data_IF_676482133353
#
_entry.id   IF_676482133353
#
_cell.length_a   1.000
_cell.length_b   1.000
_cell.length_c   1.000
_cell.angle_alpha   90.00
_cell.angle_beta   90.00
_cell.angle_gamma   90.00
#
_symmetry.space_group_name_H-M   'P 1'
#
loop_
_entity.id
_entity.type
_entity.pdbx_description
1 polymer ?
#
# COMPACT_ATOMS: atom_id res chain seq x y z
N UNK A 1 -9.26 24.34 -35.17
CA UNK A 1 -8.03 25.06 -34.59
C UNK A 1 -7.25 23.41 -34.54
N UNK A 2 -6.32 22.77 -35.38
CA UNK A 2 -6.01 21.09 -35.18
C UNK A 2 -4.78 21.52 -33.73
N UNK A 3 -5.27 20.59 -33.20
CA UNK A 3 -4.24 20.36 -31.90
C UNK A 3 -2.78 20.33 -32.48
N UNK A 4 -1.95 21.29 -31.81
CA UNK A 4 -0.28 21.02 -31.97
C UNK A 4 0.18 20.05 -31.52
N UNK A 5 1.11 19.17 -32.19
CA UNK A 5 1.97 18.31 -31.66
C UNK A 5 3.74 18.72 -31.08
N UNK A 6 3.22 18.85 -29.67
CA UNK A 6 4.59 19.24 -29.10
C UNK A 6 5.64 18.13 -29.09
N UNK A 7 6.48 18.03 -29.64
CA UNK A 7 7.44 16.85 -30.10
C UNK A 7 8.07 16.58 -28.21
N UNK A 8 8.32 15.25 -28.37
CA UNK A 8 8.68 14.41 -27.19
C UNK A 8 9.55 14.51 -25.97
N UNK A 9 10.60 15.33 -26.77
CA UNK A 9 11.73 15.20 -26.51
C UNK A 9 12.29 16.88 -25.63
N UNK A 10 11.34 17.47 -25.64
CA UNK A 10 11.29 19.37 -24.75
C UNK A 10 10.98 19.27 -23.17
N UNK A 11 10.46 18.10 -23.01
CA UNK A 11 9.81 17.95 -21.25
C UNK A 11 10.84 17.26 -20.29
N UNK A 12 12.15 16.89 -20.66
CA UNK A 12 13.03 15.84 -20.00
C UNK A 12 14.05 16.76 -18.88
N UNK A 13 13.76 18.41 -18.63
CA UNK A 13 14.31 18.61 -17.69
C UNK A 13 13.57 19.27 -17.00
N UNK A 14 13.87 19.36 -15.75
CA UNK A 14 13.71 19.37 -14.17
C UNK A 14 12.84 18.65 -13.21
N UNK A 15 12.76 18.01 -12.29
CA UNK A 15 12.69 18.30 -10.82
C UNK A 15 13.30 17.37 -9.60
N UNK A 16 13.82 17.63 -8.67
CA UNK A 16 14.43 17.43 -7.01
C UNK A 16 14.07 18.37 -6.07
N UNK A 17 13.41 18.28 -5.50
CA UNK A 17 12.95 18.44 -3.84
C UNK A 17 14.13 19.10 -3.34
N UNK A 18 14.18 20.38 -2.53
CA UNK A 18 14.61 20.24 -1.46
C UNK A 18 13.64 21.34 -0.39
N UNK A 19 13.39 21.11 0.88
CA UNK A 19 12.05 22.52 1.45
C UNK A 19 12.59 23.06 2.47
N UNK A 20 13.25 23.94 2.52
CA UNK A 20 14.15 25.12 3.24
C UNK A 20 12.77 25.68 4.52
N UNK A 21 12.81 25.81 5.94
CA UNK A 21 11.18 25.58 6.56
C UNK A 21 10.61 26.46 7.09
N UNK A 22 11.29 27.97 6.48
CA UNK A 22 11.14 29.32 7.11
C UNK A 22 10.65 30.00 5.88
N UNK A 23 10.36 30.17 4.90
CA UNK A 23 9.54 30.95 4.11
C UNK A 23 8.89 30.57 2.97
N UNK A 24 8.21 29.72 3.46
CA UNK A 24 6.95 28.74 2.74
C UNK A 24 6.84 28.89 1.13
N UNK A 25 8.30 29.56 0.37
CA UNK A 25 8.55 29.41 -0.85
C UNK A 25 8.53 28.02 -1.86
N UNK A 26 8.60 27.45 -2.64
CA UNK A 26 9.05 26.86 -3.93
C UNK A 26 10.23 27.19 -4.49
N UNK A 27 11.28 27.40 -3.95
CA UNK A 27 12.96 27.64 -4.74
C UNK A 27 13.06 26.29 -5.77
N UNK A 28 13.05 26.50 -6.90
CA UNK A 28 13.29 26.03 -7.80
C UNK A 28 14.72 26.07 -8.03
N UNK A 29 15.93 25.17 -7.58
CA UNK A 29 17.35 25.63 -8.15
C UNK A 29 17.18 24.29 -9.60
N UNK A 30 17.81 25.04 -11.46
CA UNK A 30 18.67 24.11 -11.92
C UNK A 30 19.68 23.91 -11.77
N UNK A 31 20.28 22.64 -11.92
CA UNK A 31 21.14 22.41 -11.82
C UNK A 31 22.17 23.07 -13.01
N UNK A 32 23.14 23.79 -12.91
CA UNK A 32 24.10 24.61 -13.60
C UNK A 32 24.30 23.62 -14.62
N UNK A 33 23.89 24.48 -16.48
CA UNK A 33 24.64 24.09 -16.97
C UNK A 33 25.11 25.00 -17.82
N UNK A 34 26.37 25.83 -17.86
CA UNK A 34 26.51 27.42 -18.30
C UNK A 34 26.38 27.53 -20.10
N UNK A 35 25.69 28.50 -20.00
CA UNK A 35 25.24 29.03 -21.42
C UNK A 35 24.31 28.03 -22.16
N UNK A 36 23.03 28.16 -22.09
CA UNK A 36 22.14 28.12 -23.28
C UNK A 36 20.70 28.90 -23.35
N UNK A 37 20.71 30.06 -24.44
CA UNK A 37 19.99 30.58 -24.91
C UNK A 37 18.91 29.60 -25.39
N UNK A 38 17.57 29.64 -24.65
CA UNK A 38 16.27 28.95 -25.34
C UNK A 38 15.87 29.45 -26.61
N UNK A 39 16.28 29.12 -27.82
CA UNK A 39 15.41 29.62 -29.35
C UNK A 39 13.91 29.29 -29.70
N UNK A 40 13.19 29.52 -29.73
CA UNK A 40 11.40 29.51 -30.48
C UNK A 40 11.92 28.73 -31.83
N UNK A 41 10.92 27.75 -32.11
CA UNK A 41 10.67 26.98 -34.04
C UNK A 41 10.99 28.26 -35.00
N UNK A 42 10.42 29.78 -34.29
CA UNK A 42 10.26 31.20 -35.30
C UNK A 42 11.58 31.57 -34.86
N UNK A 43 12.27 31.12 -34.27
CA UNK A 43 13.38 32.19 -34.48
C UNK A 43 13.92 33.22 -33.00
N UNK A 44 13.08 33.51 -31.96
CA UNK A 44 13.02 34.42 -31.20
C UNK A 44 13.98 33.49 -29.41
N UNK A 45 15.05 34.52 -28.69
CA UNK A 45 15.75 34.11 -27.94
C UNK A 45 14.38 34.24 -26.75
N UNK A 46 14.47 33.30 -25.77
CA UNK A 46 13.80 33.60 -24.43
C UNK A 46 14.93 33.82 -23.49
N UNK A 47 15.08 35.18 -22.86
CA UNK A 47 15.81 35.54 -21.49
C UNK A 47 15.35 35.35 -20.08
N UNK A 48 15.39 34.96 -19.60
CA UNK A 48 14.80 34.51 -18.18
C UNK A 48 15.60 35.50 -17.13
N UNK A 49 15.26 36.08 -16.66
CA UNK A 49 15.58 37.20 -15.22
C UNK A 49 15.30 36.42 -14.14
N UNK A 50 16.63 36.86 -13.35
CA UNK A 50 16.11 35.98 -11.90
C UNK A 50 15.82 37.05 -11.07
N UNK A 51 14.90 37.19 -10.39
CA UNK A 51 13.95 37.99 -9.63
C UNK A 51 14.61 38.39 -8.54
N UNK A 52 15.94 39.14 -8.21
CA UNK A 52 16.55 39.70 -7.16
C UNK A 52 17.15 41.08 -7.76
N UNK A 53 16.55 42.20 -8.45
CA UNK A 53 17.53 43.10 -8.04
C UNK A 53 16.49 44.19 -8.70
N UNK A 54 16.29 45.58 -7.55
CA UNK A 54 15.66 46.69 -8.30
C UNK A 54 14.67 47.25 -9.54
N UNK A 55 13.28 47.30 -8.33
CA UNK A 55 12.80 48.80 -9.20
C UNK A 55 13.74 50.05 -9.36
N UNK A 56 13.27 50.68 -10.17
CA UNK A 56 14.08 52.56 -11.07
C UNK A 56 14.05 51.96 -12.44
N UNK A 57 13.84 52.42 -13.46
CA UNK A 57 14.23 53.52 -14.21
C UNK A 57 13.07 53.95 -15.15
N UNK A 58 12.97 55.35 -15.42
CA UNK A 58 12.34 55.91 -16.10
C UNK A 58 12.13 55.85 -17.48
N UNK A 59 11.26 55.58 -18.06
CA UNK A 59 10.80 56.16 -19.32
C UNK A 59 11.58 57.33 -20.21
N UNK A 60 11.85 56.83 -21.70
CA UNK A 60 11.78 57.75 -22.67
C UNK A 60 12.12 56.89 -24.19
N UNK A 61 11.22 56.99 -25.11
CA UNK A 61 11.35 57.45 -26.54
C UNK A 61 10.68 55.45 -26.99
N UNK A 62 9.13 55.73 -27.24
CA UNK A 62 9.30 55.38 -28.83
C UNK A 62 8.85 54.05 -29.28
N UNK A 63 7.72 53.94 -29.40
CA UNK A 63 6.71 53.11 -29.94
C UNK A 63 6.90 51.47 -30.16
N UNK A 64 6.30 50.36 -30.35
CA UNK A 64 5.12 49.94 -29.97
C UNK A 64 4.36 48.98 -29.69
N UNK A 65 3.85 48.20 -28.93
CA UNK A 65 2.98 47.16 -28.77
C UNK A 65 3.43 46.14 -27.62
N UNK A 66 3.95 46.36 -26.41
CA UNK A 66 4.07 45.02 -25.69
C UNK A 66 2.83 45.04 -24.96
N UNK A 67 1.60 43.83 -25.52
CA UNK A 67 0.60 43.45 -24.87
C UNK A 67 1.51 42.31 -23.69
N UNK A 68 1.25 43.18 -22.44
CA UNK A 68 1.20 41.84 -21.68
C UNK A 68 -0.43 41.17 -21.63
N UNK A 69 -0.05 39.95 -22.02
CA UNK A 69 -0.90 38.16 -21.35
C UNK A 69 -0.76 38.56 -20.04
N UNK A 70 -1.26 39.23 -19.53
CA UNK A 70 -1.67 38.53 -18.56
C UNK A 70 -2.76 37.15 -17.71
N UNK A 71 -1.41 35.96 -18.15
CA UNK A 71 -2.53 34.79 -17.92
C UNK A 71 -2.56 34.85 -16.23
N UNK A 72 -4.09 35.24 -15.99
CA UNK A 72 -4.25 35.15 -14.43
C UNK A 72 -4.94 33.49 -14.12
N UNK A 73 -3.69 32.71 -13.86
CA UNK A 73 -4.23 31.38 -13.81
C UNK A 73 -4.37 31.26 -12.22
N UNK A 74 -5.45 30.94 -11.76
CA UNK A 74 -5.41 30.90 -10.07
C UNK A 74 -4.02 29.62 -9.56
N UNK A 75 -3.58 29.94 -8.48
CA UNK A 75 -2.75 29.08 -8.43
C UNK A 75 -3.15 27.35 -7.94
N UNK A 76 -4.33 27.77 -7.51
CA UNK A 76 -5.01 26.14 -7.91
C UNK A 76 -5.22 25.37 -9.01
N UNK A 77 -5.14 26.46 -10.27
CA UNK A 77 -5.30 25.76 -11.26
C UNK A 77 -4.30 25.42 -11.50
N UNK A 78 -2.93 26.29 -11.62
CA UNK A 78 -1.68 25.65 -11.78
C UNK A 78 -1.42 24.72 -11.19
N UNK A 79 -1.38 24.40 -9.39
CA UNK A 79 -1.49 23.30 -9.11
C UNK A 79 -1.65 22.10 -9.51
N UNK A 80 -3.24 22.58 -10.21
CA UNK A 80 -4.18 20.91 -10.77
C UNK A 80 -3.43 20.90 -12.05
N UNK A 81 -3.13 21.87 -12.83
CA UNK A 81 -2.30 21.35 -13.98
C UNK A 81 -0.78 20.74 -13.84
N UNK A 82 0.44 21.30 -13.00
CA UNK A 82 1.30 20.93 -12.70
C UNK A 82 0.99 18.92 -12.02
N UNK A 83 -0.10 18.85 -11.31
CA UNK A 83 -0.50 17.82 -10.67
C UNK A 83 -1.01 16.82 -11.65
N UNK A 84 -1.76 17.48 -12.86
CA UNK A 84 -2.21 16.20 -13.58
C UNK A 84 -1.41 15.77 -15.07
N UNK A 85 -0.33 16.87 -14.76
CA UNK A 85 0.80 16.91 -16.34
C UNK A 85 2.14 15.82 -15.73
N UNK A 86 2.16 16.12 -14.20
CA UNK A 86 2.86 15.18 -13.76
C UNK A 86 2.59 13.53 -13.33
N UNK A 87 1.15 13.48 -12.47
CA UNK A 87 0.40 12.35 -12.98
C UNK A 87 0.20 11.52 -14.07
N UNK A 88 0.17 12.27 -15.37
CA UNK A 88 0.43 11.76 -16.70
C UNK A 88 1.62 11.00 -17.00
N UNK A 89 2.55 12.27 -16.34
CA UNK A 89 4.00 11.71 -16.95
C UNK A 89 4.32 10.24 -16.40
N UNK A 90 4.16 10.55 -14.66
CA UNK A 90 4.46 9.31 -13.83
C UNK A 90 3.57 7.63 -14.20
N UNK A 91 2.41 8.32 -15.19
CA UNK A 91 1.49 7.07 -15.46
C UNK A 91 1.98 6.61 -16.98
N UNK A 92 2.64 7.22 -17.53
CA UNK A 92 3.06 7.26 -19.36
C UNK A 92 4.37 6.78 -19.64
N UNK A 93 5.21 6.84 -18.49
CA UNK A 93 6.93 6.47 -18.28
C UNK A 93 7.00 5.78 -18.20
N UNK A 94 7.20 4.13 -18.96
CA UNK A 94 7.66 2.85 -18.44
C UNK A 94 9.02 3.40 -17.46
N UNK A 95 9.94 4.27 -17.41
CA UNK A 95 11.35 3.94 -17.03
C UNK A 95 11.31 4.99 -15.35
N UNK A 96 10.21 5.12 -15.14
CA UNK A 96 9.61 5.62 -13.91
C UNK A 96 9.42 4.83 -13.30
N UNK A 97 8.27 3.79 -13.77
CA UNK A 97 8.07 2.73 -13.00
C UNK A 97 9.57 1.83 -12.72
N UNK A 98 10.34 1.36 -13.88
CA UNK A 98 11.37 1.00 -13.50
C UNK A 98 12.58 1.44 -13.03
N UNK A 99 12.37 2.94 -12.45
CA UNK A 99 13.01 3.98 -11.29
C UNK A 99 12.44 3.78 -10.02
N UNK A 100 11.10 3.56 -9.96
CA UNK A 100 10.91 3.08 -8.00
C UNK A 100 11.46 1.78 -8.14
N UNK A 101 11.16 0.71 -9.23
CA UNK A 101 11.61 -0.54 -8.77
C UNK A 101 13.14 -0.43 -8.48
N UNK A 102 13.96 0.86 -8.79
CA UNK A 102 15.57 0.56 -9.20
C UNK A 102 16.28 1.09 -7.27
N UNK A 103 15.25 0.85 -6.55
CA UNK A 103 15.69 1.48 -5.21
C UNK A 103 15.09 1.01 -3.92
N UNK A 104 13.63 0.78 -4.01
CA UNK A 104 13.30 0.55 -3.11
C UNK A 104 11.87 -0.42 -3.18
N UNK A 105 11.34 -1.00 -1.46
CA UNK A 105 9.85 -1.60 -2.18
C UNK A 105 8.35 -0.33 -3.04
N UNK A 106 7.58 -1.57 -3.57
CA UNK A 106 6.23 -1.01 -4.42
C UNK A 106 5.48 -0.48 -3.04
N UNK A 107 5.60 -0.78 -2.02
CA UNK A 107 4.92 0.22 -0.80
C UNK A 107 5.90 1.55 -0.41
N UNK A 108 7.15 1.50 -0.89
CA UNK A 108 8.13 2.98 0.12
C UNK A 108 8.51 2.00 1.08
N UNK A 109 8.57 3.55 2.21
CA UNK A 109 9.41 2.92 3.42
C UNK A 109 8.85 1.96 4.07
N UNK A 110 7.82 2.46 4.39
CA UNK A 110 6.38 2.02 5.18
C UNK A 110 4.79 1.66 4.70
N UNK A 111 4.13 1.17 5.31
CA UNK A 111 2.90 0.95 4.88
C UNK A 111 2.33 2.27 4.82
N UNK A 112 0.92 2.57 4.75
CA UNK A 112 0.66 3.52 4.98
C UNK A 112 0.07 3.64 6.25
N UNK A 113 -0.40 5.16 6.53
CA UNK A 113 -0.80 5.68 7.93
C UNK A 113 -1.82 5.20 8.17
N UNK A 114 -3.06 4.69 7.10
CA UNK A 114 -4.07 4.18 7.79
C UNK A 114 -4.46 2.72 8.09
N UNK A 115 -3.07 1.98 7.96
CA UNK A 115 -2.66 0.61 8.80
C UNK A 115 -2.26 0.73 10.04
N UNK A 116 -1.26 2.00 10.54
CA UNK A 116 -0.94 2.08 11.31
C UNK A 116 -1.40 2.81 12.87
N UNK A 117 -2.46 3.25 12.16
CA UNK A 117 -3.33 4.06 13.07
C UNK A 117 -4.29 2.82 13.45
N UNK A 118 -4.80 3.06 15.31
CA UNK A 118 -6.39 1.85 15.42
C UNK A 118 -7.50 2.88 15.53
N UNK A 119 -8.55 2.57 15.59
CA UNK A 119 -9.73 3.35 15.41
C UNK A 119 -9.80 4.61 16.57
N UNK A 120 -8.98 4.24 17.77
CA UNK A 120 -8.71 5.61 18.59
C UNK A 120 -7.98 6.59 18.26
N UNK A 121 -7.09 6.74 16.89
CA UNK A 121 -6.23 7.19 16.47
C UNK A 121 -4.93 6.93 17.42
N UNK A 122 -4.85 5.91 18.14
CA UNK A 122 -3.07 5.87 18.27
C UNK A 122 -2.43 4.84 17.74
N UNK A 123 -1.21 5.07 17.63
CA UNK A 123 -0.12 4.38 16.65
C UNK A 123 -0.16 2.92 17.49
N UNK A 124 -0.32 1.93 16.35
CA UNK A 124 -0.24 0.39 16.45
C UNK A 124 1.31 -0.36 16.34
N UNK A 125 1.53 -1.14 17.56
CA UNK A 125 2.86 -1.75 17.77
C UNK A 125 3.36 -2.79 16.83
N UNK A 126 4.05 -2.49 16.05
CA UNK A 126 4.95 -3.68 15.52
C UNK A 126 5.45 -4.53 16.23
N UNK A 127 5.96 -5.91 15.74
CA UNK A 127 6.89 -6.56 16.33
C UNK A 127 8.40 -6.38 15.53
N UNK A 128 8.38 -5.66 14.26
CA UNK A 128 9.63 -4.98 13.13
C UNK A 128 9.34 -3.64 13.00
N UNK A 129 10.39 -3.27 13.78
CA UNK A 129 10.57 -1.35 13.43
C UNK A 129 11.80 -1.31 12.07
N UNK A 130 12.05 -0.27 12.09
CA UNK A 130 13.11 0.06 11.29
C UNK A 130 14.32 0.03 12.19
N UNK A 131 15.33 -0.78 11.27
CA UNK A 131 16.99 -0.76 12.42
C UNK A 131 17.66 0.26 12.72
N UNK A 132 18.29 0.57 13.60
CA UNK A 132 18.95 1.71 13.75
C UNK A 132 20.30 1.36 12.94
N UNK A 133 21.08 1.99 12.61
CA UNK A 133 22.17 1.98 11.85
C UNK A 133 22.06 0.92 10.73
N UNK A 134 21.06 0.58 10.31
CA UNK A 134 21.00 -0.34 9.22
C UNK A 134 22.14 -0.40 7.91
N UNK A 135 22.45 -1.55 7.70
CA UNK A 135 23.46 -1.51 6.29
C UNK A 135 23.08 -2.72 5.62
N UNK A 136 22.58 -2.56 4.63
CA UNK A 136 22.42 -3.55 3.48
C UNK A 136 23.31 -4.45 3.18
N UNK A 137 24.98 -3.80 2.94
CA UNK A 137 25.91 -4.26 3.08
C UNK A 137 25.96 -5.62 3.55
N UNK A 138 26.29 -4.63 5.61
CA UNK A 138 26.55 -5.61 6.17
C UNK A 138 25.76 -6.91 6.49
N UNK A 139 24.66 -6.56 6.29
CA UNK A 139 23.48 -7.69 6.30
C UNK A 139 23.76 -8.68 4.82
N UNK A 140 23.95 -8.40 3.65
CA UNK A 140 24.09 -9.00 2.80
C UNK A 140 25.15 -10.32 2.82
N UNK A 141 26.83 -9.33 3.34
CA UNK A 141 27.42 -10.21 3.20
C UNK A 141 27.50 -11.06 4.09
N UNK A 142 26.72 -11.12 5.57
CA UNK A 142 26.42 -11.97 6.93
C UNK A 142 25.58 -13.51 5.69
N UNK A 143 24.18 -12.75 5.37
CA UNK A 143 23.53 -13.66 4.38
C UNK A 143 24.96 -15.05 3.54
N UNK A 144 25.50 -13.76 2.91
CA UNK A 144 26.42 -14.83 1.64
C UNK A 144 27.40 -15.48 2.61
N UNK A 145 28.02 -15.45 3.79
CA UNK A 145 28.79 -15.96 4.87
C UNK A 145 27.98 -17.18 4.81
N UNK A 146 26.94 -16.84 5.85
CA UNK A 146 25.72 -17.84 5.94
C UNK A 146 25.63 -19.18 4.92
N UNK A 147 25.21 -18.97 3.90
CA UNK A 147 25.05 -20.16 2.70
C UNK A 147 26.33 -20.29 2.08
N UNK A 148 27.99 -19.93 2.17
CA UNK A 148 29.07 -20.66 1.79
C UNK A 148 29.43 -21.59 2.43
N UNK A 149 29.67 -22.72 1.36
CA UNK A 149 30.23 -23.86 2.15
C UNK A 149 29.01 -25.17 2.17
N UNK A 150 29.71 -25.78 2.99
CA UNK A 150 28.80 -27.29 2.96
C UNK A 150 27.96 -27.20 4.41
N UNK A 151 26.59 -26.83 3.72
CA UNK A 151 25.70 -26.85 5.07
C UNK A 151 25.63 -25.09 4.87
N UNK A 152 24.58 -24.72 6.12
CA UNK A 152 23.33 -23.35 5.91
C UNK A 152 23.49 -22.91 7.22
N UNK A 153 24.11 -21.56 7.75
CA UNK A 153 23.70 -21.04 9.14
C UNK A 153 21.93 -20.82 9.06
N UNK A 154 21.34 -21.46 9.22
CA UNK A 154 19.97 -21.41 9.24
C UNK A 154 19.55 -20.15 10.28
N UNK A 155 20.19 -20.15 11.62
CA UNK A 155 19.91 -19.09 12.33
C UNK A 155 20.54 -17.78 12.38
N UNK A 156 21.43 -17.42 11.18
CA UNK A 156 21.61 -16.56 10.86
C UNK A 156 20.77 -15.90 9.47
N UNK A 157 20.43 -16.63 8.79
CA UNK A 157 19.23 -16.07 7.83
C UNK A 157 17.68 -15.92 8.42
N UNK A 158 17.46 -16.45 9.40
CA UNK A 158 16.19 -15.89 10.31
C UNK A 158 16.73 -14.80 10.82
N UNK A 159 17.71 -14.82 11.52
CA UNK A 159 18.03 -13.50 12.48
C UNK A 159 18.20 -12.31 11.62
N UNK A 160 18.21 -12.25 10.30
CA UNK A 160 18.39 -10.85 9.23
C UNK A 160 16.69 -10.70 8.32
N UNK A 161 16.97 -11.85 8.21
CA UNK A 161 15.83 -12.01 7.17
C UNK A 161 14.50 -11.84 7.73
N UNK A 162 14.05 -12.10 9.20
CA UNK A 162 13.08 -12.28 9.66
C UNK A 162 12.85 -10.79 11.13
N UNK A 163 13.92 -9.91 10.85
CA UNK A 163 13.91 -8.94 11.70
C UNK A 163 14.29 -7.85 11.50
N UNK A 164 14.53 -7.74 10.16
CA UNK A 164 14.33 -6.40 9.25
C UNK A 164 12.62 -6.06 8.39
N UNK A 165 12.49 -5.06 8.41
CA UNK A 165 11.54 -4.39 7.52
C UNK A 165 11.34 -4.65 6.26
N UNK A 166 10.33 -4.76 5.33
CA UNK A 166 10.23 -5.21 3.79
C UNK A 166 11.16 -4.09 2.60
N UNK A 167 11.28 -2.55 3.59
CA UNK A 167 12.09 -2.04 2.83
C UNK A 167 13.93 -2.34 2.92
N UNK A 168 14.14 -2.68 4.10
CA UNK A 168 15.36 -2.94 4.53
C UNK A 168 15.61 -4.45 3.52
N UNK A 169 14.91 -5.31 3.70
CA UNK A 169 14.79 -6.85 3.10
C UNK A 169 15.12 -6.35 1.09
N UNK A 170 14.58 -5.38 0.97
CA UNK A 170 14.55 -4.96 -0.80
C UNK A 170 16.08 -4.53 -0.78
N UNK A 171 16.38 -3.74 -0.17
CA UNK A 171 17.77 -3.17 -0.27
C UNK A 171 19.13 -4.23 0.23
N UNK A 172 18.75 -5.07 1.01
CA UNK A 172 19.33 -6.24 1.46
C UNK A 172 19.50 -6.70 -0.03
N UNK A 173 18.39 -7.16 -0.44
CA UNK A 173 18.60 -8.08 -1.76
C UNK A 173 19.38 -7.07 -3.46
N UNK A 174 18.85 -6.17 -3.26
CA UNK A 174 19.67 -5.34 -4.54
C UNK A 174 21.24 -5.44 -3.88
N UNK A 175 21.83 -5.12 -3.04
CA UNK A 175 22.80 -5.13 -2.35
C UNK A 175 23.40 -6.01 -2.71
N UNK A 176 22.80 -7.44 -2.37
CA UNK A 176 23.32 -9.08 -2.53
C UNK A 176 23.52 -9.26 -3.65
N UNK A 177 22.80 -8.83 -4.68
CA UNK A 177 22.83 -9.45 -6.19
C UNK A 177 24.16 -8.13 -7.33
N UNK A 178 23.74 -6.81 -5.95
CA UNK A 178 25.05 -6.00 -6.91
C UNK A 178 26.52 -6.92 -6.67
N UNK A 179 26.26 -7.28 -5.16
CA UNK A 179 27.92 -7.67 -4.80
C UNK A 179 28.48 -9.07 -5.28
N UNK A 180 27.13 -9.99 -5.34
CA UNK A 180 27.45 -11.23 -5.94
C UNK A 180 26.77 -11.82 -7.33
N UNK A 181 26.47 -10.71 -8.12
CA UNK A 181 25.93 -10.92 -9.02
C UNK A 181 24.92 -12.17 -9.52
N UNK A 182 24.17 -12.46 -8.25
CA UNK A 182 23.37 -13.29 -8.33
C UNK A 182 22.26 -12.94 -7.11
N UNK A 183 20.77 -13.09 -7.18
CA UNK A 183 19.84 -13.02 -6.54
C UNK A 183 19.79 -13.59 -5.36
N UNK A 184 19.63 -12.99 -4.11
CA UNK A 184 19.37 -13.41 -3.06
C UNK A 184 18.69 -14.72 -3.06
N UNK A 185 17.23 -14.23 -3.64
CA UNK A 185 16.24 -15.13 -3.25
C UNK A 185 16.55 -16.72 -3.76
N UNK A 186 17.64 -16.63 -5.41
CA UNK A 186 17.89 -17.60 -5.55
C UNK A 186 18.74 -18.56 -4.88
N UNK A 187 20.05 -17.94 -4.46
CA UNK A 187 20.79 -18.49 -3.12
C UNK A 187 20.03 -19.58 -2.22
N UNK A 188 19.25 -18.89 -1.71
CA UNK A 188 18.24 -19.28 -0.41
C UNK A 188 17.61 -20.41 -1.10
N UNK A 189 16.76 -20.59 -2.42
CA UNK A 189 16.15 -21.34 -2.61
C UNK A 189 16.87 -22.53 -3.34
N UNK A 190 18.37 -22.81 -3.46
CA UNK A 190 19.01 -24.01 -3.74
C UNK A 190 20.10 -24.31 -2.20
N UNK A 191 20.48 -23.62 -1.39
CA UNK A 191 20.45 -23.61 -0.02
C UNK A 191 19.60 -24.04 0.91
N UNK A 192 18.23 -24.32 1.00
CA UNK A 192 17.54 -24.22 2.04
C UNK A 192 16.51 -25.35 1.03
N UNK A 193 15.45 -25.83 2.14
CA UNK A 193 14.12 -26.67 1.38
C UNK A 193 13.18 -26.82 2.39
N UNK A 194 12.13 -27.15 2.16
CA UNK A 194 10.62 -27.42 2.81
C UNK A 194 10.04 -26.09 3.52
N UNK A 195 9.06 -26.32 4.08
CA UNK A 195 8.53 -24.50 4.18
C UNK A 195 9.54 -23.57 4.75
N UNK A 196 11.04 -23.86 5.52
CA UNK A 196 11.72 -23.04 5.90
C UNK A 196 12.48 -22.19 4.67
N UNK A 197 12.44 -23.31 3.54
CA UNK A 197 12.64 -22.25 1.99
C UNK A 197 11.83 -21.26 1.59
N UNK A 198 10.77 -21.16 1.84
CA UNK A 198 9.42 -21.42 1.40
C UNK A 198 9.49 -19.74 1.71
N UNK A 199 9.00 -19.70 3.68
CA UNK A 199 9.22 -18.36 4.36
C UNK A 199 10.16 -17.83 3.93
N UNK A 200 11.63 -18.11 3.94
CA UNK A 200 12.67 -17.37 3.67
C UNK A 200 13.02 -16.56 2.33
N UNK A 201 12.17 -17.24 1.05
CA UNK A 201 11.75 -16.62 -0.03
C UNK A 201 10.65 -15.59 -0.19
N UNK A 202 9.87 -16.02 0.59
CA UNK A 202 8.73 -15.12 0.66
C UNK A 202 9.44 -13.60 1.13
N UNK A 203 9.90 -13.87 2.59
CA UNK A 203 10.75 -12.31 3.09
C UNK A 203 11.44 -11.74 2.26
N UNK A 204 12.42 -12.16 1.09
CA UNK A 204 12.90 -11.61 0.12
C UNK A 204 11.93 -10.87 -1.02
N UNK A 205 10.83 -10.89 -1.10
CA UNK A 205 10.02 -10.46 -2.10
C UNK A 205 9.07 -9.11 -1.27
N UNK A 206 9.32 -8.27 -2.49
CA UNK A 206 8.31 -7.10 -2.15
C UNK A 206 6.79 -7.39 -2.02
N UNK A 207 6.47 -6.69 -0.64
CA UNK A 207 5.04 -6.85 -0.11
C UNK A 207 3.70 -6.68 -1.32
N UNK A 208 4.06 -6.04 -2.20
CA UNK A 208 3.08 -5.86 -2.81
C UNK A 208 2.98 -7.34 -3.80
N UNK A 209 4.09 -7.78 -4.02
CA UNK A 209 3.93 -9.10 -4.63
C UNK A 209 3.50 -10.42 -3.86
N UNK A 210 4.45 -10.41 -2.63
CA UNK A 210 3.48 -11.32 -1.73
C UNK A 210 1.86 -11.79 -1.77
N UNK A 211 1.34 -9.88 -1.67
CA UNK A 211 -0.20 -10.26 -2.04
C UNK A 211 -0.57 -10.27 -2.79
N UNK A 212 0.23 -10.09 -3.83
CA UNK A 212 -0.33 -10.16 -5.87
C UNK A 212 -0.39 -11.80 -6.29
N UNK A 213 0.60 -11.76 -5.57
CA UNK A 213 1.26 -13.91 -5.57
C UNK A 213 -0.10 -14.42 -4.56
N UNK A 214 -0.84 -14.06 -3.36
CA UNK A 214 -1.62 -14.97 -2.75
C UNK A 214 -2.94 -14.66 -3.34
N UNK A 215 -3.35 -13.33 -4.37
CA UNK A 215 -4.91 -13.34 -4.82
C UNK A 215 -4.53 -13.97 -6.34
N UNK A 216 -3.43 -14.53 -7.02
CA UNK A 216 -3.03 -15.26 -7.63
C UNK A 216 -3.77 -16.29 -7.91
N UNK A 217 -2.75 -17.16 -6.61
CA UNK A 217 -2.91 -18.47 -6.33
C UNK A 217 -4.16 -18.57 -5.86
N UNK A 218 -5.49 -17.75 -5.16
CA UNK A 218 -6.69 -17.81 -4.49
C UNK A 218 -7.65 -17.96 -5.77
N UNK A 219 -7.10 -17.57 -7.34
CA UNK A 219 -7.89 -17.24 -8.13
C UNK A 219 -7.53 -18.63 -9.14
N UNK A 220 -6.04 -19.07 -8.75
CA UNK A 220 -5.78 -20.18 -10.20
C UNK A 220 -5.97 -21.21 -9.61
N UNK A 221 -6.68 -22.19 -10.05
CA UNK A 221 -6.92 -23.42 -10.48
C UNK A 221 -8.46 -23.89 -9.88
N UNK A 222 -8.59 -25.00 -9.76
CA UNK A 222 -10.41 -25.14 -9.39
C UNK A 222 -11.36 -24.79 -7.99
N UNK A 223 -12.29 -23.69 -8.46
CA UNK A 223 -12.20 -23.26 -7.15
C UNK A 223 -12.12 -22.19 -6.79
N UNK A 224 -12.40 -21.22 -6.01
CA UNK A 224 -11.49 -19.88 -5.63
C UNK A 224 -11.42 -19.45 -3.78
N UNK A 225 -10.89 -19.33 -3.73
CA UNK A 225 -9.95 -19.07 -2.11
C UNK A 225 -10.70 -17.41 -1.65
N UNK A 226 -12.26 -17.60 -1.61
CA UNK A 226 -12.55 -16.04 -1.60
C UNK A 226 -11.91 -15.36 -0.68
N UNK A 227 -11.27 -16.41 0.95
CA UNK A 227 -11.52 -15.86 2.12
C UNK A 227 -9.73 -15.09 1.70
N UNK A 228 -8.56 -15.24 0.99
CA UNK A 228 -7.23 -14.60 0.64
C UNK A 228 -7.78 -13.59 0.35
N UNK A 229 -8.89 -13.88 -1.12
CA UNK A 229 -9.50 -12.50 -1.81
C UNK A 229 -9.95 -11.27 -0.31
N UNK A 230 -10.55 -11.54 0.77
CA UNK A 230 -10.98 -10.78 1.56
C UNK A 230 -9.66 -10.11 2.31
N UNK A 231 -9.07 -11.37 2.64
CA UNK A 231 -8.27 -10.80 3.60
C UNK A 231 -7.08 -9.46 3.09
N UNK A 232 -6.81 -10.01 1.76
CA UNK A 232 -5.96 -8.94 1.26
C UNK A 232 -6.69 -7.69 0.74
N UNK A 233 -7.72 -8.02 0.37
CA UNK A 233 -8.41 -6.30 -0.16
C UNK A 233 -8.96 -5.71 0.94
N UNK A 234 -9.35 -6.07 1.88
CA UNK A 234 -9.71 -5.52 2.88
C UNK A 234 -8.52 -4.95 3.77
N UNK A 235 -7.42 -5.28 3.29
CA UNK A 235 -5.98 -4.53 4.31
C UNK A 235 -4.96 -4.04 3.08
N UNK A 236 -5.94 -3.25 2.06
CA UNK A 236 -5.25 -2.69 1.33
C UNK A 236 -5.77 -1.28 0.95
N UNK A 237 -4.59 0.18 1.05
CA UNK A 237 -5.28 1.13 0.24
C UNK A 237 -5.34 1.43 -0.92
N UNK A 238 -5.45 3.00 -1.30
CA UNK A 238 -5.87 3.09 -2.57
C UNK A 238 -4.14 3.47 -3.19
N UNK A 239 -3.22 3.48 -2.87
CA UNK A 239 -2.11 3.32 -3.58
C UNK A 239 -1.46 1.83 -3.89
N UNK A 240 -1.74 1.48 -2.77
CA UNK A 240 -1.13 -0.15 -2.28
C UNK A 240 -1.70 -1.04 -3.58
N UNK A 241 -3.30 -0.89 -3.60
CA UNK A 241 -3.89 -1.64 -4.49
C UNK A 241 -3.52 -1.68 -6.00
N UNK A 242 -2.93 0.07 -6.20
CA UNK A 242 -1.87 0.22 -7.72
C UNK A 242 -0.77 -0.67 -7.49
N UNK A 243 -0.23 -0.19 -6.34
CA UNK A 243 1.38 -1.43 -6.42
C UNK A 243 0.91 -2.88 -5.96
N UNK A 244 0.18 -3.54 -5.72
CA UNK A 244 -0.25 -4.78 -6.25
C UNK A 244 -1.21 -4.94 -7.30
N UNK A 245 -2.02 -4.25 -7.82
CA UNK A 245 -1.94 -4.24 -9.19
C UNK A 245 -1.23 -4.42 -10.55
N UNK A 246 0.17 -4.16 -9.97
CA UNK A 246 1.42 -3.88 -10.95
C UNK A 246 1.88 -5.17 -10.54
N UNK A 247 2.38 -5.32 -9.34
CA UNK A 247 2.92 -6.58 -9.10
C UNK A 247 1.92 -7.90 -9.65
N UNK A 248 0.84 -7.98 -9.65
CA UNK A 248 -0.27 -9.04 -9.93
C UNK A 248 0.45 -9.79 -11.70
N UNK A 249 0.52 -8.28 -12.03
CA UNK A 249 1.19 -8.40 -13.65
C UNK A 249 2.15 -9.29 -13.97
N UNK A 250 3.66 -8.58 -12.94
CA UNK A 250 4.68 -9.76 -12.05
C UNK A 250 4.82 -11.03 -12.01
N UNK A 251 3.49 -11.16 -11.06
CA UNK A 251 2.84 -12.71 -11.12
C UNK A 251 2.80 -13.49 -12.50
N UNK A 252 1.73 -12.67 -13.21
CA UNK A 252 1.20 -13.63 -14.31
C UNK A 252 2.53 -14.01 -15.69
N UNK A 253 3.66 -12.78 -15.37
CA UNK A 253 4.80 -12.87 -16.13
C UNK A 253 5.78 -14.50 -15.66
N UNK A 254 5.64 -14.45 -14.34
CA UNK A 254 6.80 -15.49 -13.93
C UNK A 254 6.11 -16.79 -13.93
N UNK A 255 4.38 -16.50 -14.02
CA UNK A 255 3.41 -18.16 -13.76
C UNK A 255 3.64 -18.25 -15.98
N UNK A 256 3.98 -17.49 -16.12
CA UNK A 256 4.32 -17.55 -17.63
C UNK A 256 3.01 -17.94 -18.58
N UNK A 257 2.02 -16.51 -17.82
CA UNK A 257 0.91 -16.89 -18.46
C UNK A 257 0.60 -16.03 -19.63
N UNK A 258 0.12 -16.66 -20.63
CA UNK A 258 0.08 -15.88 -22.48
C UNK A 258 -1.27 -15.51 -22.09
N UNK A 259 -1.43 -14.49 -21.55
CA UNK A 259 -2.34 -13.34 -21.77
C UNK A 259 -2.10 -11.81 -21.33
N UNK A 260 -1.77 -10.59 -22.17
CA UNK A 260 -0.80 -9.72 -21.92
C UNK A 260 -2.11 -8.74 -20.82
N UNK A 261 -3.71 -9.04 -21.54
CA UNK A 261 -4.29 -8.07 -20.61
C UNK A 261 -4.82 -8.65 -19.87
N UNK A 262 -4.80 -9.72 -19.16
CA UNK A 262 -5.08 -10.40 -18.20
C UNK A 262 -4.76 -9.20 -16.83
N UNK A 263 -5.38 -8.95 -15.67
CA UNK A 263 -5.60 -7.81 -14.70
C UNK A 263 -5.72 -8.74 -13.47
N UNK A 264 -5.87 -8.47 -12.53
CA UNK A 264 -6.39 -8.27 -11.36
C UNK A 264 -7.31 -8.40 -11.20
N UNK A 265 -8.47 -7.50 -11.78
CA UNK A 265 -9.78 -7.39 -11.95
C UNK A 265 -10.47 -7.84 -12.94
N UNK A 266 -10.01 -8.22 -14.12
CA UNK A 266 -10.51 -8.88 -14.95
C UNK A 266 -10.54 -10.10 -14.32
N UNK A 267 -9.30 -10.83 -13.50
CA UNK A 267 -9.49 -11.82 -12.90
C UNK A 267 -10.43 -12.17 -11.64
N UNK A 268 -11.05 -11.19 -10.83
CA UNK A 268 -11.87 -10.97 -9.96
C UNK A 268 -12.95 -11.00 -10.25
N UNK A 269 -12.90 -10.48 -11.74
CA UNK A 269 -14.42 -10.80 -12.60
C UNK A 269 -15.18 -11.96 -13.03
N UNK A 270 -13.56 -12.50 -13.35
CA UNK A 270 -14.38 -13.94 -13.96
C UNK A 270 -14.17 -15.25 -12.88
N UNK A 271 -13.76 -14.72 -11.68
CA UNK A 271 -13.32 -15.61 -10.73
C UNK A 271 -14.39 -15.65 -9.55
N UNK A 272 -15.46 -14.66 -9.37
CA UNK A 272 -16.70 -14.21 -8.24
C UNK A 272 -17.84 -13.79 -9.26
N UNK A 273 -18.56 -13.68 -8.60
CA UNK A 273 -19.92 -13.38 -8.90
C UNK A 273 -21.02 -12.13 -8.10
N UNK A 274 -21.84 -11.56 -8.41
CA UNK A 274 -22.55 -10.98 -8.07
C UNK A 274 -22.36 -9.41 -7.05
N UNK A 275 -23.00 -9.74 -5.99
CA UNK A 275 -22.72 -8.01 -4.99
C UNK A 275 -21.04 -8.98 -4.79
N UNK A 276 -20.42 -9.47 -4.63
CA UNK A 276 -19.23 -9.66 -3.62
C UNK A 276 -17.92 -9.40 -4.55
N UNK A 277 -18.49 -9.85 -5.78
CA UNK A 277 -17.32 -9.31 -7.34
C UNK A 277 -17.73 -7.78 -7.61
N UNK A 278 -18.50 -7.21 -7.77
CA UNK A 278 -19.05 -5.60 -7.42
C UNK A 278 -18.36 -4.77 -6.46
N UNK A 279 -18.41 -5.79 -5.62
CA UNK A 279 -17.59 -4.87 -3.88
C UNK A 279 -15.91 -5.40 -4.02
N UNK A 280 -15.47 -6.38 -4.55
CA UNK A 280 -14.07 -6.36 -4.88
C UNK A 280 -13.55 -5.84 -6.09
N UNK A 281 -14.18 -5.80 -7.22
CA UNK A 281 -13.88 -4.77 -8.24
C UNK A 281 -13.88 -2.86 -7.78
N UNK A 282 -14.54 -2.44 -6.76
CA UNK A 282 -14.41 -1.33 -5.95
C UNK A 282 -13.22 -1.97 -5.41
N UNK A 283 -12.82 -2.37 -4.38
CA UNK A 283 -11.67 -2.49 -4.02
C UNK A 283 -10.54 -2.43 -4.68
N UNK A 284 -10.70 -3.11 -5.95
CA UNK A 284 -9.57 -3.35 -6.54
C UNK A 284 -9.40 -2.17 -7.72
N UNK A 285 -9.99 -1.25 -7.37
CA UNK A 285 -10.18 0.31 -8.35
C UNK A 285 -8.97 1.05 -7.62
N UNK A 286 -9.49 0.76 -6.38
CA UNK A 286 -8.04 1.72 -5.62
C UNK A 286 -8.68 3.26 -5.00
N UNK A 287 -10.06 3.21 -5.28
CA UNK A 287 -10.34 4.70 -5.32
C UNK A 287 -11.29 4.81 -4.14
N UNK A 288 -10.95 4.54 -2.81
CA UNK A 288 -11.80 5.03 -1.17
C UNK A 288 -11.22 6.47 -0.98
N UNK A 289 -12.33 6.88 -0.48
CA UNK A 289 -12.14 8.35 0.50
C UNK A 289 -10.66 7.92 0.91
N UNK A 290 -9.80 9.38 0.98
CA UNK A 290 -8.34 9.23 1.17
C UNK A 290 -8.47 10.84 2.05
N UNK A 291 -7.14 10.38 2.90
CA UNK A 291 -6.55 11.80 3.44
C UNK A 291 -5.50 11.99 3.23
N UNK A 292 -5.17 13.73 3.27
CA UNK A 292 -3.98 14.04 3.41
C UNK A 292 -3.06 13.51 4.14
N UNK A 293 -1.56 13.05 4.13
CA UNK A 293 -0.64 12.28 4.89
C UNK A 293 -0.56 13.14 5.91
N UNK A 294 -0.77 14.65 5.94
CA UNK A 294 -0.14 15.54 7.06
C UNK A 294 -1.47 15.95 8.10
N UNK A 295 -2.62 15.40 7.82
CA UNK A 295 -3.49 14.94 8.87
C UNK A 295 -3.87 13.36 9.36
N UNK A 296 -3.57 12.74 8.59
CA UNK A 296 -3.63 11.56 8.96
C UNK A 296 -2.13 11.74 10.34
N UNK A 297 -1.03 12.03 10.19
CA UNK A 297 0.29 12.49 11.02
C UNK A 297 -0.07 13.34 12.28
N UNK A 298 -1.03 14.00 12.01
CA UNK A 298 -1.70 14.70 13.43
C UNK A 298 -2.72 13.99 14.19
N UNK A 299 -3.25 13.13 13.61
CA UNK A 299 -4.45 12.23 14.21
C UNK A 299 -3.85 11.66 15.61
N UNK A 300 -2.67 11.39 15.72
CA UNK A 300 -2.26 10.64 17.31
C UNK A 300 -2.39 11.89 18.22
N UNK A 301 -2.13 13.01 18.45
CA UNK A 301 -1.92 14.67 19.16
C UNK A 301 -3.40 15.02 18.77
N UNK A 302 -3.92 15.16 17.55
CA UNK A 302 -5.36 16.00 17.86
C UNK A 302 -6.32 15.05 18.05
N UNK A 303 -6.54 13.93 18.01
CA UNK A 303 -7.52 13.38 17.43
C UNK A 303 -8.12 12.79 16.73
N UNK A 304 -9.17 11.82 16.87
CA UNK A 304 -9.68 11.11 15.37
C UNK A 304 -10.91 11.70 14.92
N UNK A 305 -11.21 12.81 15.85
CA UNK A 305 -12.37 13.50 15.53
C UNK A 305 -11.80 14.85 14.28
N UNK A 306 -10.97 15.30 13.84
CA UNK A 306 -10.22 16.03 12.97
C UNK A 306 -10.56 15.64 11.65
N UNK A 307 -10.73 14.07 11.44
CA UNK A 307 -9.93 13.05 10.18
C UNK A 307 -11.89 12.56 10.11
N UNK A 308 -12.81 13.35 11.03
CA UNK A 308 -14.15 12.20 10.57
C UNK A 308 -15.29 13.53 10.33
N UNK A 309 -16.08 13.15 9.84
CA UNK A 309 -17.16 14.39 9.19
C UNK A 309 -18.51 13.91 9.81
N UNK A 310 -18.86 14.41 11.32
CA UNK A 310 -19.74 14.06 11.95
C UNK A 310 -21.30 14.16 11.30
N UNK A 311 -21.44 15.16 10.24
CA UNK A 311 -22.62 15.45 9.39
C UNK A 311 -22.82 13.89 8.79
N UNK A 312 -22.13 13.63 8.11
CA UNK A 312 -21.51 12.66 7.06
C UNK A 312 -22.10 11.20 8.08
N UNK A 313 -21.36 11.03 9.12
CA UNK A 313 -22.01 9.70 10.03
C UNK A 313 -23.55 9.53 10.40
N UNK A 314 -24.59 10.39 10.02
CA UNK A 314 -25.78 10.44 10.57
C UNK A 314 -26.28 10.09 9.39
N UNK A 315 -26.04 10.52 8.12
CA UNK A 315 -26.12 10.55 6.74
C UNK A 315 -26.28 8.95 6.29
N UNK A 316 -25.05 8.70 6.31
CA UNK A 316 -24.23 7.38 6.61
C UNK A 316 -25.28 6.00 6.99
N UNK A 317 -25.09 6.30 8.41
CA UNK A 317 -26.04 5.65 9.02
C UNK A 317 -27.71 5.23 8.98
N UNK A 318 -27.89 6.50 8.22
CA UNK A 318 -29.52 6.14 7.69
C UNK A 318 -29.60 5.72 6.23
N UNK A 319 -28.77 5.88 5.64
CA UNK A 319 -28.51 5.18 4.67
C UNK A 319 -28.13 3.50 4.20
N UNK A 320 -27.62 3.00 5.60
CA UNK A 320 -27.35 1.68 5.60
C UNK A 320 -28.48 1.01 6.69
N UNK A 321 -28.96 1.67 7.31
CA UNK A 321 -30.43 1.24 7.68
C UNK A 321 -31.52 1.19 6.80
N UNK A 322 -31.50 1.74 5.89
CA UNK A 322 -32.72 2.06 4.51
C UNK A 322 -32.03 0.94 3.59
N UNK A 323 -31.12 0.61 3.33
CA UNK A 323 -30.64 -0.20 2.37
C UNK A 323 -30.86 -1.62 3.15
N UNK A 324 -30.58 -2.09 4.62
CA UNK A 324 -30.94 -3.69 5.31
C UNK A 324 -32.16 -3.95 5.08
N UNK A 325 -33.29 -2.71 5.22
CA UNK A 325 -34.69 -2.64 5.14
C UNK A 325 -35.48 -3.00 3.49
N UNK A 326 -34.71 -2.58 2.84
CA UNK A 326 -34.96 -2.52 1.46
C UNK A 326 -35.33 -3.76 0.41
N UNK A 327 -36.07 -4.03 -0.73
CA UNK A 327 -35.95 -5.05 -1.27
C UNK A 327 -34.78 -5.82 -2.11
N UNK A 328 -34.49 -6.42 -1.45
CA UNK A 328 -33.33 -7.61 -2.95
C UNK A 328 -32.73 -6.86 -4.04
N UNK A 329 -31.63 -6.25 -3.74
CA UNK A 329 -30.54 -6.31 -4.74
C UNK A 329 -30.27 -4.73 -5.08
N UNK A 330 -30.87 -3.99 -4.28
CA UNK A 330 -30.50 -2.55 -4.90
C UNK A 330 -30.03 -1.86 -3.52
N UNK A 331 -30.02 -2.90 -2.39
CA UNK A 331 -29.30 -1.69 -1.02
C UNK A 331 -28.01 -2.55 -1.11
N UNK A 332 -27.69 -3.50 -1.70
CA UNK A 332 -26.33 -3.83 -1.54
C UNK A 332 -25.27 -3.03 -1.92
N UNK A 333 -25.86 -2.08 -3.38
CA UNK A 333 -24.60 -1.05 -4.04
C UNK A 333 -24.66 -0.28 -3.01
N UNK A 334 -25.73 0.30 -2.05
CA UNK A 334 -25.60 1.58 -1.49
C UNK A 334 -24.57 0.92 0.02
N UNK A 335 -25.27 0.19 0.65
CA UNK A 335 -23.94 -0.90 1.24
C UNK A 335 -22.56 -0.88 1.30
N UNK A 336 -22.14 -1.32 -0.51
CA UNK A 336 -20.66 -1.75 -0.57
C UNK A 336 -19.90 -0.37 -0.98
N UNK A 337 -21.13 0.85 -1.28
CA UNK A 337 -20.59 2.09 -2.11
C UNK A 337 -19.97 2.89 -0.82
N UNK A 338 -21.14 2.60 0.49
CA UNK A 338 -20.53 3.43 2.22
C UNK A 338 -19.46 2.58 2.78
N UNK A 339 -19.33 1.19 2.22
CA UNK A 339 -18.29 0.55 3.67
C UNK A 339 -16.89 0.09 2.51
N UNK A 340 -17.01 0.05 1.78
CA UNK A 340 -15.78 0.04 0.61
C UNK A 340 -15.19 1.30 0.05
N UNK A 341 -15.90 2.57 0.50
CA UNK A 341 -15.59 4.10 0.31
C UNK A 341 -15.16 4.97 1.23
N UNK A 342 -15.24 4.67 2.42
CA UNK A 342 -15.32 5.35 3.82
C UNK A 342 -13.87 4.71 3.85
N UNK A 343 -13.27 6.08 4.62
CA UNK A 343 -11.85 5.51 5.87
C UNK A 343 -12.21 4.58 6.97
N UNK A 344 -10.97 3.91 7.14
CA UNK A 344 -11.29 3.50 8.68
C UNK A 344 -11.74 4.39 9.74
N UNK A 345 -11.52 5.60 9.80
CA UNK A 345 -12.01 6.16 11.26
C UNK A 345 -13.50 6.89 10.48
N UNK A 346 -13.90 6.79 9.33
CA UNK A 346 -15.44 7.29 9.50
C UNK A 346 -16.60 6.10 9.45
N UNK A 347 -15.73 5.19 8.58
CA UNK A 347 -16.50 3.59 9.31
C UNK A 347 -16.34 3.53 10.58
N UNK A 348 -15.33 3.58 11.41
CA UNK A 348 -15.84 3.52 12.83
C UNK A 348 -16.77 4.37 13.64
N UNK A 349 -16.54 5.38 13.17
CA UNK A 349 -17.62 6.83 13.84
C UNK A 349 -19.08 6.19 12.83
N UNK A 350 -19.27 6.30 11.61
CA UNK A 350 -20.45 5.74 11.28
C UNK A 350 -21.07 4.33 11.99
N UNK A 351 -20.42 3.35 12.40
CA UNK A 351 -20.86 2.17 12.87
C UNK A 351 -21.29 2.62 14.22
N UNK A 352 -20.58 3.39 15.31
CA UNK A 352 -20.89 4.53 16.47
C UNK A 352 -22.32 5.16 16.38
N UNK A 353 -22.62 6.04 15.33
CA UNK A 353 -23.28 6.67 15.09
C UNK A 353 -24.72 5.49 14.53
N UNK A 354 -24.74 4.80 14.23
CA UNK A 354 -25.78 3.48 13.37
C UNK A 354 -26.11 3.10 15.20
N UNK A 355 -25.25 2.63 15.82
CA UNK A 355 -25.68 1.92 17.16
C UNK A 355 -26.40 2.78 17.98
N UNK A 356 -25.78 4.47 18.03
CA UNK A 356 -26.81 5.48 18.70
C UNK A 356 -27.96 5.76 18.45
N UNK A 357 -28.36 5.62 17.25
CA UNK A 357 -29.55 6.08 16.50
C UNK A 357 -30.64 4.70 16.39
N UNK A 358 -30.03 3.81 16.24
CA UNK A 358 -31.17 2.53 16.49
C UNK A 358 -30.99 1.63 17.38
N UNK A 359 -30.26 1.28 18.02
CA UNK A 359 -29.87 0.13 19.12
C UNK A 359 -29.58 -0.59 19.08
N UNK A 360 -28.68 -0.91 18.09
CA UNK A 360 -28.54 -2.23 17.36
C UNK A 360 -26.98 -1.90 16.56
N UNK A 361 -26.05 -2.71 17.12
CA UNK A 361 -24.39 -2.71 16.70
C UNK A 361 -24.79 -2.76 15.08
N UNK A 362 -24.52 -2.14 14.20
CA UNK A 362 -24.11 -2.00 12.68
C UNK A 362 -23.28 -3.20 11.87
N UNK A 363 -22.42 -4.22 12.83
CA UNK A 363 -22.14 -5.04 12.83
C UNK A 363 -23.10 -6.50 12.13
N UNK A 364 -24.00 -6.21 13.23
CA UNK A 364 -24.67 -7.33 14.05
C UNK A 364 -25.97 -7.01 12.72
N UNK A 365 -26.43 -6.30 12.55
CA UNK A 365 -27.12 -5.65 11.17
C UNK A 365 -26.83 -6.17 10.28
N UNK A 366 -25.58 -5.92 9.54
CA UNK A 366 -25.11 -6.61 7.87
C UNK A 366 -25.19 -7.67 8.21
N UNK A 367 -24.65 -8.62 9.46
CA UNK A 367 -24.48 -9.71 9.61
C UNK A 367 -26.01 -10.53 9.93
N UNK A 368 -27.20 -10.09 9.76
CA UNK A 368 -28.46 -10.35 9.58
C UNK A 368 -29.19 -10.35 8.29
N UNK A 369 -28.54 -9.40 7.84
CA UNK A 369 -29.23 -8.91 6.47
C UNK A 369 -28.48 -9.69 5.04
N UNK A 370 -27.07 -9.58 5.48
CA UNK A 370 -26.53 -10.01 3.96
C UNK A 370 -25.83 -11.55 4.06
N UNK A 371 -25.51 -12.25 3.24
CA UNK A 371 -25.08 -13.73 2.62
C UNK A 371 -23.98 -14.10 2.16
N UNK A 372 -23.54 -14.91 2.49
CA UNK A 372 -22.17 -15.76 1.52
C UNK A 372 -21.09 -15.06 1.56
N UNK A 373 -19.85 -14.74 0.77
CA UNK A 373 -18.82 -14.19 0.92
C UNK A 373 -18.69 -12.70 0.70
N UNK A 374 -20.06 -12.03 0.08
CA UNK A 374 -20.18 -10.77 0.64
C UNK A 374 -21.08 -10.11 1.35
N UNK A 375 -21.54 -10.94 2.46
CA UNK A 375 -21.49 -10.84 3.93
C UNK A 375 -19.91 -10.80 4.51
N UNK A 376 -19.18 -11.69 4.55
CA UNK A 376 -17.95 -12.36 4.83
C UNK A 376 -17.40 -11.02 4.46
N UNK A 377 -17.25 -10.09 3.38
CA UNK A 377 -16.18 -9.15 2.88
C UNK A 377 -17.09 -8.10 3.37
N UNK A 378 -17.90 -7.61 3.63
CA UNK A 378 -19.02 -6.10 4.82
C UNK A 378 -18.39 -6.34 5.65
N UNK A 379 -18.45 -7.70 6.60
CA UNK A 379 -17.84 -7.83 8.40
C UNK A 379 -16.57 -7.35 8.19
N UNK A 380 -15.79 -8.43 7.35
CA UNK A 380 -14.52 -8.20 7.03
C UNK A 380 -13.74 -6.58 7.21
N UNK A 381 -14.84 -5.06 6.66
CA UNK A 381 -13.97 -4.45 6.32
C UNK A 381 -14.55 -3.65 7.29
N UNK A 382 -15.80 -3.92 8.01
CA UNK A 382 -16.36 -2.73 9.07
C UNK A 382 -15.83 -3.09 10.71
N UNK A 383 -15.28 -4.83 10.72
CA UNK A 383 -14.62 -4.94 11.75
C UNK A 383 -12.63 -4.84 11.82
N UNK A 384 -12.47 -4.42 10.21
CA UNK A 384 -10.96 -3.84 10.00
C UNK A 384 -10.52 -2.30 10.24
N UNK A 385 -11.87 -1.50 11.01
CA UNK A 385 -12.32 -0.82 11.23
C UNK A 385 -12.83 -0.61 12.75
N UNK A 386 -13.30 -1.34 12.83
CA UNK A 386 -13.77 -1.21 14.66
C UNK A 386 -13.05 -2.01 15.37
N UNK A 387 -12.61 -3.33 14.75
CA UNK A 387 -12.45 -4.29 15.83
C UNK A 387 -11.32 -5.41 15.16
N UNK A 388 -9.74 -4.51 14.62
CA UNK A 388 -8.56 -5.39 13.71
C UNK A 388 -8.36 -6.10 14.36
N UNK A 389 -7.99 -6.03 15.51
CA UNK A 389 -6.67 -7.32 16.39
C UNK A 389 -7.14 -8.60 16.55
N UNK A 390 -8.77 -8.06 17.00
CA UNK A 390 -9.97 -9.50 17.58
C UNK A 390 -9.80 -10.18 16.17
N UNK A 391 -10.50 -9.29 14.74
CA UNK A 391 -10.74 -9.72 13.28
C UNK A 391 -9.67 -10.67 12.77
N UNK A 392 -8.21 -10.26 12.96
CA UNK A 392 -6.36 -10.48 12.34
C UNK A 392 -6.26 -11.75 13.25
N UNK A 393 -6.57 -11.74 14.61
CA UNK A 393 -6.11 -12.59 15.50
C UNK A 393 -7.55 -14.06 15.10
N UNK A 394 -8.58 -14.03 14.51
CA UNK A 394 -9.45 -14.90 14.65
C UNK A 394 -8.85 -15.30 12.93
N UNK A 395 -8.08 -14.47 12.03
CA UNK A 395 -7.85 -15.05 11.01
C UNK A 395 -6.19 -15.63 10.78
N UNK A 396 -5.62 -15.51 11.86
CA UNK A 396 -4.03 -16.38 12.18
C UNK A 396 -4.92 -18.24 12.95
N UNK A 397 -5.51 -17.65 13.97
CA UNK A 397 -6.32 -18.55 14.10
C UNK A 397 -6.83 -20.03 13.32
N UNK A 398 -7.65 -19.44 12.04
CA UNK A 398 -8.43 -20.14 11.19
C UNK A 398 -7.09 -20.58 10.54
N UNK A 399 -6.10 -19.97 10.24
CA UNK A 399 -4.49 -20.46 9.28
C UNK A 399 -3.83 -21.40 10.17
N UNK A 400 -3.94 -21.63 11.04
CA UNK A 400 -3.40 -23.15 12.10
C UNK A 400 -4.50 -24.32 11.90
N UNK A 401 -5.61 -23.60 11.95
CA UNK A 401 -6.76 -25.09 12.46
C UNK A 401 -7.60 -25.38 11.23
N UNK A 402 -6.65 -26.70 10.60
CA UNK A 402 -7.32 -27.64 9.67
C UNK A 402 -6.06 -28.03 8.66
N UNK A 403 -6.70 -28.77 7.95
CA UNK A 403 -5.97 -29.41 6.97
C UNK A 403 -5.66 -28.89 5.48
N UNK A 404 -4.47 -28.74 4.86
CA UNK A 404 -3.87 -27.96 3.80
C UNK A 404 -2.69 -26.84 3.76
N UNK A 405 -3.63 -26.08 2.74
CA UNK A 405 -2.20 -25.19 1.97
C UNK A 405 -2.41 -23.88 3.40
N UNK A 406 -2.86 -23.93 4.88
CA UNK A 406 -2.92 -22.88 5.29
C UNK A 406 -1.05 -21.80 5.81
N UNK A 407 -0.61 -22.67 5.34
CA UNK A 407 1.29 -22.34 6.08
C UNK A 407 1.27 -20.95 5.09
N UNK A 408 0.81 -20.59 4.10
CA UNK A 408 0.34 -19.76 2.64
C UNK A 408 -0.31 -18.43 3.63
N UNK A 409 -1.69 -18.82 3.98
CA UNK A 409 -1.92 -17.85 4.52
C UNK A 409 -1.45 -16.87 6.56
N UNK A 410 -0.41 -17.99 6.62
CA UNK A 410 -0.18 -18.38 7.97
C UNK A 410 1.03 -16.86 7.87
N UNK A 411 1.67 -17.80 7.62
CA UNK A 411 3.12 -16.79 7.00
C UNK A 411 2.83 -15.44 6.10
N UNK A 412 1.56 -15.47 5.16
CA UNK A 412 1.67 -14.00 5.03
C UNK A 412 1.32 -12.69 5.84
N UNK A 413 0.41 -13.31 6.50
CA UNK A 413 -0.17 -12.67 7.45
C UNK A 413 0.78 -12.05 8.72
N UNK A 414 1.56 -13.01 9.31
CA UNK A 414 2.54 -12.73 10.19
C UNK A 414 3.60 -11.92 9.29
N UNK A 415 4.35 -11.87 8.10
CA UNK A 415 4.99 -11.40 7.17
C UNK A 415 4.76 -9.84 7.17
N UNK A 416 2.91 -9.71 7.01
CA UNK A 416 2.54 -8.35 6.52
C UNK A 416 1.95 -7.54 7.71
N UNK A 417 2.05 -8.38 8.72
CA UNK A 417 1.55 -7.43 10.15
C UNK A 417 2.56 -7.14 10.84
N UNK A 418 3.97 -7.85 10.61
CA UNK A 418 5.18 -7.53 11.93
C UNK A 418 5.53 -6.23 11.69
N UNK A 419 5.22 -5.46 11.07
CA UNK A 419 5.68 -4.04 10.54
C UNK A 419 4.28 -3.01 10.96
N UNK A 420 3.60 -3.25 11.03
CA UNK A 420 2.17 -2.75 11.55
C UNK A 420 1.81 -2.78 13.10
N UNK A 421 0.70 -4.12 13.37
CA UNK A 421 -0.40 -4.08 14.16
C UNK A 421 0.04 -5.64 14.88
N UNK A 422 1.33 -6.31 14.71
CA UNK A 422 0.98 -7.34 15.20
C UNK A 422 1.84 -7.79 17.07
N UNK A 423 1.72 -6.61 17.50
CA UNK A 423 1.70 -6.67 19.29
C UNK A 423 0.21 -6.64 19.74
N UNK A 424 -0.65 -5.69 18.96
CA UNK A 424 -2.14 -5.82 19.07
C UNK A 424 -2.76 -7.66 18.90
N UNK A 425 -2.44 -7.82 17.94
CA UNK A 425 -2.56 -8.53 17.69
C UNK A 425 -2.52 -10.43 18.44
N UNK A 426 -1.65 -10.05 19.04
CA UNK A 426 -0.96 -11.12 20.02
C UNK A 426 -1.78 -11.00 21.08
N UNK A 427 -2.22 -10.10 21.58
CA UNK A 427 -2.70 -9.55 22.89
C UNK A 427 -4.31 -9.99 22.49
N UNK A 428 -4.76 -9.48 21.18
CA UNK A 428 -5.76 -10.08 20.68
C UNK A 428 -6.30 -11.43 20.98
N UNK A 429 -5.15 -12.93 20.16
CA UNK A 429 -5.35 -13.83 20.24
C UNK A 429 -5.09 -13.99 21.20
N UNK A 430 -4.53 -13.81 22.70
CA UNK A 430 -4.35 -14.88 23.84
C UNK A 430 -5.75 -14.35 24.89
N UNK A 431 -5.83 -13.50 24.45
CA UNK A 431 -7.39 -12.99 25.49
C UNK A 431 -8.28 -13.44 24.99
N UNK A 432 -8.59 -14.06 23.64
CA UNK A 432 -9.58 -15.04 22.56
C UNK A 432 -9.41 -16.36 23.24
N UNK A 433 -8.23 -16.57 22.85
CA UNK A 433 -7.87 -18.27 22.92
C UNK A 433 -7.67 -18.87 24.38
N UNK A 434 -7.19 -18.26 24.68
CA UNK A 434 -6.65 -18.27 26.16
C UNK A 434 -5.50 -19.39 26.46
N UNK A 435 -4.83 -18.97 24.96
CA UNK A 435 -3.11 -19.31 24.44
C UNK A 435 -2.72 -18.40 23.90
N UNK A 436 -1.32 -17.98 24.08
CA UNK A 436 -0.68 -16.70 23.42
C UNK A 436 -0.10 -17.71 21.94
N UNK A 437 -0.04 -16.46 21.08
CA UNK A 437 0.15 -16.87 19.82
C UNK A 437 1.55 -17.65 19.38
N UNK A 438 1.99 -17.07 19.62
CA UNK A 438 3.49 -17.86 19.72
C UNK A 438 3.61 -19.45 20.34
N UNK A 439 2.78 -19.85 21.37
CA UNK A 439 2.38 -21.28 22.27
C UNK A 439 1.13 -22.42 21.00
N UNK A 440 0.52 -21.20 20.38
CA UNK A 440 -0.27 -21.42 19.23
C UNK A 440 0.82 -22.13 18.02
N UNK A 441 1.42 -21.23 17.04
CA UNK A 441 2.24 -21.44 16.19
C UNK A 441 3.57 -22.71 16.64
N UNK A 442 3.90 -22.94 17.64
CA UNK A 442 4.66 -23.94 18.40
C UNK A 442 4.41 -25.17 18.14
N UNK A 443 2.98 -25.30 18.42
CA UNK A 443 2.40 -26.34 18.31
C UNK A 443 1.77 -26.84 16.91
N UNK A 444 1.58 -26.08 15.70
CA UNK A 444 1.02 -26.16 14.51
C UNK A 444 2.38 -26.50 13.71
N UNK A 445 3.41 -25.68 14.10
CA UNK A 445 4.98 -25.93 13.13
C UNK A 445 5.99 -25.99 13.59
N UNK A 446 7.17 -26.87 13.09
CA UNK A 446 8.09 -27.55 13.63
C UNK A 446 9.26 -26.74 12.43
N UNK A 447 10.58 -26.96 13.18
CA UNK A 447 11.86 -27.02 12.72
C UNK A 447 11.97 -25.17 12.59
N UNK A 448 13.30 -24.75 11.58
CA UNK A 448 13.26 -23.58 11.27
C UNK A 448 12.22 -22.93 10.65
N UNK A 449 11.03 -23.43 9.71
CA UNK A 449 9.83 -22.92 9.82
C UNK A 449 8.92 -22.30 10.58
N UNK A 450 9.26 -22.81 11.92
CA UNK A 450 8.37 -22.38 13.11
C UNK A 450 9.44 -21.42 13.99
N UNK A 451 10.64 -21.53 13.58
CA UNK A 451 11.44 -20.62 14.42
C UNK A 451 11.54 -18.82 13.92
N UNK A 452 11.29 -19.10 11.87
CA UNK A 452 11.08 -18.06 11.43
C UNK A 452 10.02 -17.21 11.85
N UNK A 453 8.94 -17.31 11.57
CA UNK A 453 7.64 -17.35 12.51
C UNK A 453 7.51 -16.56 13.54
N UNK A 454 8.46 -17.14 14.63
CA UNK A 454 8.58 -16.97 16.01
C UNK A 454 9.69 -16.08 15.77
N UNK A 455 10.73 -15.73 14.88
CA UNK A 455 11.14 -14.65 14.91
C UNK A 455 9.98 -13.25 14.58
N UNK A 456 9.38 -13.46 13.15
CA UNK A 456 8.65 -12.58 13.43
C UNK A 456 7.51 -12.23 14.47
N UNK A 457 7.19 -12.76 15.27
CA UNK A 457 6.55 -12.36 16.56
C UNK A 457 7.20 -11.48 17.87
N UNK A 458 8.51 -11.15 17.30
CA UNK A 458 9.63 -11.08 18.27
C UNK A 458 10.28 -12.04 19.22
N UNK A 459 9.63 -12.98 18.59
CA UNK A 459 10.06 -13.88 20.07
C UNK A 459 12.08 -14.89 19.58
N UNK A 460 12.27 -14.82 20.79
CA UNK A 460 13.60 -15.88 20.65
C UNK A 460 13.40 -17.11 20.49
#
# INVERSE_FOLDING_TARGET
MEPVSVAKTELEAVLIHIVDNKTGFLCFDLLSTPNNNLTTSDGRQIGFFNGLDSAQRNDRSGNSGTIAWFVNMHIDQAIQAVTTVTTYILQSDPSFHARRMASGSGFGFQRSLFHRLGADGKMLRPTIEPTPGFSASADAERLHRAMKGAGTDEDTLINILARRTNHERQQICATYESLYHTPLRKVIKDDTSGQFRTVLCELCHDLPYILAKGLYYAMKGLGTNDRVLIEVLTSLWNDEVKAVSDAYKQVLEHEKVDRPDRTLLSDLVSDTSNHFQYALSILAQGQRDDLPALQLKAVPEKGVATVVNKELTEVDAKELLAAGASRVGTSEKRITRIITGRTTFQLAADAEAYERMFGKPLLDDMNSELSGDYRSLIIALIRYATDRANLLAEWLHDAMTGLGTKDYALMRLLITRSEIDLQEIKEAYEKKYNKSLANAIRGDTSGDYMKTLLALLGEQ
#
